data_IF_959809328805
#
_entry.id   IF_959809328805
#
_cell.length_a   1.000
_cell.length_b   1.000
_cell.length_c   1.000
_cell.angle_alpha   90.00
_cell.angle_beta   90.00
_cell.angle_gamma   90.00
#
_symmetry.space_group_name_H-M   'P 1'
#
loop_
_entity.id
_entity.type
_entity.pdbx_description
1 polymer ?
#
# COMPACT_ATOMS: atom_id res chain seq x y z
N UNK A 1 -9.18 -34.49 -42.28
CA UNK A 1 -8.08 -33.82 -42.67
C UNK A 1 -8.02 -32.36 -41.50
N UNK A 2 -7.80 -32.48 -40.17
CA UNK A 2 -8.03 -31.71 -39.25
C UNK A 2 -6.73 -31.10 -39.18
N UNK A 3 -6.75 -29.60 -39.91
CA UNK A 3 -5.64 -28.76 -39.82
C UNK A 3 -5.83 -27.99 -38.39
N UNK A 4 -4.54 -27.94 -37.88
CA UNK A 4 -4.30 -27.46 -36.19
C UNK A 4 -5.29 -25.45 -35.95
N UNK A 5 -5.90 -25.58 -35.08
CA UNK A 5 -6.12 -24.48 -34.78
C UNK A 5 -5.45 -24.33 -33.73
N UNK A 6 -4.35 -24.25 -33.40
CA UNK A 6 -3.41 -23.78 -32.17
C UNK A 6 -2.51 -23.00 -32.15
N UNK A 7 -2.79 -22.57 -33.69
CA UNK A 7 -1.43 -21.35 -34.12
C UNK A 7 -1.69 -19.96 -34.24
N UNK A 8 -2.92 -19.48 -33.58
CA UNK A 8 -3.18 -17.74 -33.97
C UNK A 8 -2.05 -16.91 -33.17
N UNK A 9 -1.81 -15.89 -34.03
CA UNK A 9 -1.02 -14.71 -33.60
C UNK A 9 -1.43 -14.38 -32.26
N UNK A 10 -2.56 -13.87 -31.87
CA UNK A 10 -3.43 -13.71 -30.87
C UNK A 10 -2.99 -14.92 -29.65
N UNK A 11 -3.22 -16.37 -29.56
CA UNK A 11 -2.91 -17.06 -28.95
C UNK A 11 -1.17 -17.04 -28.41
N UNK A 12 -0.63 -16.90 -29.38
CA UNK A 12 1.10 -17.00 -28.99
C UNK A 12 1.04 -15.46 -28.15
N UNK A 13 0.49 -14.27 -28.72
CA UNK A 13 0.93 -13.71 -27.85
C UNK A 13 -0.05 -13.60 -26.46
N UNK A 14 -1.12 -14.16 -26.14
CA UNK A 14 -1.54 -14.46 -24.66
C UNK A 14 -0.79 -15.45 -24.08
N UNK A 15 0.08 -16.45 -24.98
CA UNK A 15 0.85 -17.09 -24.17
C UNK A 15 1.87 -16.33 -23.68
N UNK A 16 3.27 -15.49 -24.75
CA UNK A 16 3.87 -14.65 -24.09
C UNK A 16 3.83 -13.65 -23.35
N UNK A 17 2.42 -13.39 -22.50
CA UNK A 17 1.95 -12.32 -21.61
C UNK A 17 1.75 -13.01 -20.64
N UNK A 18 1.08 -14.15 -20.44
CA UNK A 18 1.28 -15.06 -19.45
C UNK A 18 2.24 -15.61 -18.79
N UNK A 19 3.47 -16.15 -19.83
CA UNK A 19 4.58 -16.24 -19.41
C UNK A 19 5.30 -14.92 -18.65
N UNK A 20 5.65 -14.20 -19.36
CA UNK A 20 5.86 -12.85 -19.00
C UNK A 20 5.49 -12.35 -17.39
N UNK A 21 4.38 -12.79 -17.54
CA UNK A 21 3.74 -12.10 -16.14
C UNK A 21 4.35 -13.44 -14.95
N UNK A 22 3.81 -14.97 -15.02
CA UNK A 22 4.47 -16.06 -14.26
C UNK A 22 6.23 -15.40 -13.93
N UNK A 23 6.92 -15.16 -14.74
CA UNK A 23 8.55 -14.59 -15.10
C UNK A 23 8.70 -13.43 -13.93
N UNK A 24 7.94 -12.89 -14.11
CA UNK A 24 7.80 -11.59 -13.47
C UNK A 24 7.55 -11.70 -11.77
N UNK A 25 6.47 -12.64 -11.59
CA UNK A 25 6.29 -13.37 -10.31
C UNK A 25 7.48 -14.44 -9.60
N UNK A 26 7.96 -14.49 -10.39
CA UNK A 26 9.12 -16.00 -9.84
C UNK A 26 10.47 -14.88 -9.44
N UNK A 27 10.10 -13.77 -9.86
CA UNK A 27 11.61 -12.86 -8.73
C UNK A 27 11.41 -12.83 -7.39
N UNK A 28 9.77 -12.47 -7.23
CA UNK A 28 9.37 -12.59 -5.50
C UNK A 28 9.88 -11.26 -4.80
N UNK A 29 9.50 -10.52 -5.44
CA UNK A 29 9.56 -9.12 -4.91
C UNK A 29 7.73 -8.68 -5.11
N UNK A 30 8.00 -7.40 -3.91
CA UNK A 30 7.15 -6.78 -3.67
C UNK A 30 6.22 -5.85 -5.19
N UNK A 31 4.62 -6.07 -4.81
CA UNK A 31 3.90 -5.49 -6.28
C UNK A 31 3.22 -4.51 -5.36
N UNK A 32 3.20 -3.21 -6.26
CA UNK A 32 2.40 -2.00 -5.85
C UNK A 32 1.19 -1.94 -6.70
N UNK A 33 0.07 -2.35 -6.33
CA UNK A 33 -0.94 -1.49 -7.78
C UNK A 33 -1.51 -0.53 -7.04
N UNK A 34 -1.53 0.56 -8.11
CA UNK A 34 -2.29 1.83 -7.65
C UNK A 34 -3.99 1.93 -8.08
N UNK A 35 -5.17 2.07 -7.16
CA UNK A 35 -6.25 1.55 -6.99
C UNK A 35 -7.32 2.39 -7.63
N UNK A 36 -6.37 3.75 -7.19
CA UNK A 36 -7.18 4.90 -7.63
C UNK A 36 -5.72 6.06 -8.16
N UNK A 37 -6.41 7.45 -8.72
CA UNK A 37 -5.79 8.08 -8.74
C UNK A 37 -5.19 9.00 -7.54
N UNK A 38 -5.34 9.13 -6.47
CA UNK A 38 -4.87 9.49 -5.21
C UNK A 38 -4.37 8.39 -3.85
N UNK A 39 -4.83 8.43 -2.99
CA UNK A 39 -3.96 7.60 -2.02
C UNK A 39 -4.55 5.88 -1.89
N UNK A 40 -5.03 5.48 -2.84
CA UNK A 40 -5.72 4.05 -2.53
C UNK A 40 -4.47 2.89 -3.40
N UNK A 41 -3.35 1.98 -2.55
CA UNK A 41 -2.45 1.11 -2.85
C UNK A 41 -3.29 0.07 -2.49
N UNK A 42 -2.80 -1.14 -2.89
CA UNK A 42 -2.52 -2.59 -2.74
C UNK A 42 -1.17 -3.20 -2.68
N UNK A 43 -0.56 -3.06 -1.75
CA UNK A 43 0.72 -3.49 -1.57
C UNK A 43 0.69 -5.06 -1.26
N UNK A 44 1.22 -5.43 -2.18
CA UNK A 44 1.66 -7.21 -2.35
C UNK A 44 3.36 -7.70 -1.33
N UNK A 45 3.54 -8.05 -0.48
CA UNK A 45 4.30 -8.40 0.33
C UNK A 45 4.65 -10.21 -0.44
N UNK A 46 5.81 -10.72 -0.97
CA UNK A 46 5.83 -11.99 -0.99
C UNK A 46 6.22 -12.47 0.55
N UNK A 47 5.44 -13.76 0.69
CA UNK A 47 5.61 -14.44 1.76
C UNK A 47 7.01 -15.47 1.79
N UNK A 48 7.51 -15.39 3.33
CA UNK A 48 9.03 -15.94 3.05
C UNK A 48 8.69 -17.31 2.61
N UNK A 49 9.99 -17.92 1.96
CA UNK A 49 9.92 -19.78 1.19
C UNK A 49 9.49 -20.37 2.05
N UNK A 50 10.19 -20.68 3.67
CA UNK A 50 9.18 -21.14 4.50
C UNK A 50 7.93 -21.59 4.65
N UNK A 51 7.12 -20.31 4.90
CA UNK A 51 6.19 -20.28 4.97
C UNK A 51 5.13 -20.63 3.89
N UNK A 52 5.64 -20.87 2.55
CA UNK A 52 5.19 -21.13 1.31
C UNK A 52 5.50 -22.66 1.34
N UNK A 53 6.06 -23.12 1.96
CA UNK A 53 6.86 -24.49 1.65
C UNK A 53 5.37 -25.41 2.96
N UNK A 54 5.21 -24.88 4.05
CA UNK A 54 4.07 -24.52 4.56
C UNK A 54 2.46 -24.27 4.28
N UNK A 55 2.34 -23.86 2.44
CA UNK A 55 1.10 -24.32 1.91
C UNK A 55 0.27 -22.68 2.32
N UNK A 56 1.12 -21.67 2.53
CA UNK A 56 0.95 -20.09 2.44
C UNK A 56 0.54 -19.52 1.47
N UNK A 57 -0.27 -18.65 1.30
CA UNK A 57 -0.60 -18.05 -0.07
C UNK A 57 1.03 -17.59 -0.26
N UNK A 58 1.00 -17.01 -2.16
CA UNK A 58 2.33 -16.45 -2.39
C UNK A 58 2.68 -15.35 -1.85
N UNK A 59 1.29 -14.35 -1.25
CA UNK A 59 1.61 -12.94 -1.40
C UNK A 59 0.91 -12.65 0.12
N UNK A 60 1.25 -11.42 1.21
CA UNK A 60 0.76 -11.15 2.34
C UNK A 60 0.09 -9.56 1.49
N UNK A 61 -1.13 -9.47 1.63
CA UNK A 61 -1.96 -8.28 0.68
C UNK A 61 -2.23 -7.50 1.64
N UNK A 62 -1.63 -5.68 1.52
CA UNK A 62 -1.89 -4.78 2.41
C UNK A 62 -2.67 -3.64 1.94
N UNK A 63 -4.07 -3.40 2.22
CA UNK A 63 -4.92 -1.99 1.83
C UNK A 63 -4.17 -0.95 2.46
N UNK A 64 -3.58 -0.24 1.28
CA UNK A 64 -3.78 1.66 2.01
C UNK A 64 -5.10 1.97 1.96
N UNK A 65 -4.81 3.21 2.61
CA UNK A 65 -5.72 4.17 2.98
C UNK A 65 -7.40 4.18 1.44
N UNK A 66 -7.78 2.67 1.93
CA UNK A 66 -9.02 2.64 0.52
C UNK A 66 -9.99 3.34 0.39
N UNK A 67 -10.15 4.53 -0.69
CA UNK A 67 -11.38 4.83 -0.99
C UNK A 67 -11.71 4.61 -2.17
N UNK A 68 -11.99 3.57 -2.57
CA UNK A 68 -12.67 2.81 -4.12
C UNK A 68 -14.07 3.42 -4.77
N UNK A 69 -14.44 3.93 -3.98
CA UNK A 69 -16.03 4.42 -4.94
C UNK A 69 -16.30 4.77 -3.75
N UNK A 70 -17.79 6.18 -4.81
CA UNK A 70 -18.63 6.58 -4.05
C UNK A 70 -17.60 8.31 -3.24
N UNK A 71 -18.44 9.06 -2.86
CA UNK A 71 -17.87 10.42 -2.06
C UNK A 71 -17.31 10.46 -0.95
N UNK A 72 -16.48 11.10 -0.38
CA UNK A 72 -15.59 11.25 0.32
C UNK A 72 -16.49 12.31 1.21
N UNK A 73 -17.08 12.34 2.58
CA UNK A 73 -17.77 13.26 2.94
C UNK A 73 -17.84 13.94 4.69
N UNK A 74 -16.68 14.88 4.51
CA UNK A 74 -16.87 15.58 5.71
C UNK A 74 -17.80 16.36 6.25
N UNK A 75 -19.51 16.26 7.26
CA UNK A 75 -20.50 17.10 7.11
C UNK A 75 -20.08 18.24 7.62
N UNK A 76 -21.10 19.08 6.52
CA UNK A 76 -20.81 20.65 6.71
C UNK A 76 -19.42 21.39 6.35
N UNK A 77 -18.33 20.63 5.75
CA UNK A 77 -17.18 20.90 5.55
C UNK A 77 -16.87 20.90 4.09
N UNK A 78 -16.68 19.50 4.07
CA UNK A 78 -16.27 19.37 2.18
C UNK A 78 -16.75 17.78 1.68
N UNK A 79 -17.00 18.00 1.17
CA UNK A 79 -17.39 16.87 0.16
C UNK A 79 -16.36 16.36 -1.53
N UNK A 80 -15.82 15.34 -1.53
CA UNK A 80 -14.68 14.90 -2.13
C UNK A 80 -15.51 13.89 -2.97
N UNK A 81 -14.78 14.30 -4.84
CA UNK A 81 -15.16 12.57 -5.15
C UNK A 81 -14.09 12.77 -6.25
N UNK A 82 -13.71 11.48 -7.12
CA UNK A 82 -13.00 11.11 -8.02
C UNK A 82 -13.01 11.91 -9.16
N UNK A 83 -12.24 12.78 -9.68
CA UNK A 83 -11.96 13.26 -11.04
C UNK A 83 -12.22 12.01 -12.30
N UNK A 84 -11.28 10.66 -11.91
CA UNK A 84 -11.36 9.44 -12.41
C UNK A 84 -11.46 8.52 -11.56
N UNK A 85 -12.51 7.85 -11.88
CA UNK A 85 -12.86 6.70 -11.02
C UNK A 85 -11.90 5.54 -10.34
N UNK A 86 -11.80 4.91 -9.51
CA UNK A 86 -10.97 3.77 -9.17
C UNK A 86 -11.17 2.60 -10.31
N UNK A 87 -9.58 2.38 -10.66
CA UNK A 87 -9.64 0.92 -11.30
C UNK A 87 -10.45 -0.24 -10.85
N UNK A 88 -10.97 -0.28 -9.18
CA UNK A 88 -11.34 -1.19 -8.65
C UNK A 88 -12.52 -0.79 -7.65
N UNK A 89 -13.64 -1.01 -8.35
CA UNK A 89 -14.66 0.08 -7.72
C UNK A 89 -15.45 -1.07 -6.31
N UNK A 90 -15.09 -2.03 -5.96
CA UNK A 90 -15.10 -2.86 -4.72
C UNK A 90 -14.00 -4.02 -4.31
N UNK A 91 -14.78 -4.31 -2.80
CA UNK A 91 -13.50 -5.12 -2.24
C UNK A 91 -13.11 -6.77 -2.81
N UNK A 92 -14.29 -6.79 -3.81
CA UNK A 92 -14.67 -8.32 -4.65
C UNK A 92 -13.65 -8.21 -5.62
N UNK A 93 -13.53 -7.26 -6.32
CA UNK A 93 -12.92 -7.11 -7.40
C UNK A 93 -11.37 -7.03 -6.96
N UNK A 94 -10.97 -6.18 -5.63
CA UNK A 94 -9.88 -6.32 -5.41
C UNK A 94 -9.15 -7.71 -4.47
N UNK A 95 -10.35 -9.07 -3.77
CA UNK A 95 -9.71 -9.93 -3.60
C UNK A 95 -9.44 -10.72 -5.26
N UNK A 96 -10.94 -11.00 -6.16
CA UNK A 96 -10.32 -11.52 -7.28
C UNK A 96 -8.98 -11.03 -7.79
N UNK A 97 -8.77 -9.54 -8.04
CA UNK A 97 -7.23 -9.38 -8.22
C UNK A 97 -5.67 -10.04 -7.65
N UNK A 98 -6.57 -10.21 -5.96
CA UNK A 98 -5.18 -11.01 -5.12
C UNK A 98 -5.26 -12.11 -5.01
N UNK A 99 -6.33 -13.42 -5.91
CA UNK A 99 -6.36 -14.33 -5.87
C UNK A 99 -5.93 -14.52 -7.27
N UNK A 100 -6.07 -14.23 -8.93
CA UNK A 100 -5.51 -13.68 -9.19
C UNK A 100 -3.93 -13.93 -9.61
N UNK A 101 -3.05 -13.18 -8.94
CA UNK A 101 -2.04 -13.10 -8.51
C UNK A 101 -1.57 -14.17 -7.72
N UNK A 102 -2.10 -15.15 -6.67
CA UNK A 102 -1.89 -15.83 -6.26
C UNK A 102 -1.58 -17.01 -6.79
N UNK A 103 -2.72 -17.03 -7.88
CA UNK A 103 -2.89 -18.80 -8.45
C UNK A 103 -1.43 -18.39 -9.81
N UNK A 104 -0.84 -17.43 -10.35
CA UNK A 104 -0.10 -17.23 -11.33
C UNK A 104 1.09 -17.51 -10.61
N UNK A 105 1.42 -17.34 -9.09
CA UNK A 105 2.87 -17.36 -8.41
C UNK A 105 2.98 -18.56 -8.58
N UNK A 106 4.47 -18.93 -8.95
CA UNK A 106 5.17 -20.35 -8.91
C UNK A 106 4.90 -20.66 -7.14
N UNK A 107 5.09 -22.22 -7.37
CA UNK A 107 4.79 -22.42 -5.73
C UNK A 107 5.99 -23.66 -5.92
N UNK A 108 6.90 -24.14 -5.24
CA UNK A 108 7.10 -25.23 -4.52
C UNK A 108 6.78 -26.01 -4.63
N UNK A 109 7.17 -27.29 -4.54
CA UNK A 109 5.80 -28.91 -4.39
C UNK A 109 5.91 -28.58 -2.39
N UNK A 110 4.87 -28.77 -2.21
CA UNK A 110 4.05 -28.99 -0.74
C UNK A 110 4.51 -29.88 -0.16
N UNK A 111 5.79 -29.83 1.11
CA UNK A 111 6.40 -30.50 1.40
C UNK A 111 5.28 -31.50 2.38
N UNK A 112 3.92 -31.32 2.71
CA UNK A 112 3.04 -32.23 2.57
C UNK A 112 2.21 -32.13 1.69
N UNK A 113 1.36 -33.12 1.34
CA UNK A 113 -0.15 -33.14 0.90
C UNK A 113 -0.74 -32.69 1.78
N UNK A 114 -0.94 -31.10 1.96
CA UNK A 114 -2.05 -30.60 2.48
C UNK A 114 -3.63 -30.83 1.38
N UNK A 115 -4.43 -31.14 2.06
CA UNK A 115 -5.68 -30.82 0.80
C UNK A 115 -6.00 -29.89 0.51
N UNK A 116 -5.63 -29.61 -1.57
CA UNK A 116 -5.83 -29.01 -2.00
C UNK A 116 -6.84 -28.09 -1.84
N UNK A 117 -6.11 -26.70 -1.69
CA UNK A 117 -6.88 -25.75 -1.50
C UNK A 117 -8.50 -25.91 -0.83
N UNK A 118 -8.14 -25.58 0.69
CA UNK A 118 -9.51 -24.95 0.80
C UNK A 118 -9.57 -23.61 0.92
N UNK A 119 -10.82 -23.96 -0.23
CA UNK A 119 -12.04 -22.99 -0.42
C UNK A 119 -12.18 -22.68 0.57
N UNK A 120 -11.56 -22.21 1.68
CA UNK A 120 -12.30 -21.52 2.80
C UNK A 120 -12.69 -19.83 2.57
N UNK A 121 -13.90 -19.84 2.95
CA UNK A 121 -14.98 -18.41 2.22
C UNK A 121 -13.81 -17.35 3.51
N UNK A 122 -12.62 -16.92 3.23
CA UNK A 122 -12.11 -16.34 3.83
C UNK A 122 -11.83 -15.27 2.48
N UNK A 123 -10.93 -14.04 3.13
CA UNK A 123 -10.52 -12.58 2.36
C UNK A 123 -9.59 -13.18 1.95
N UNK A 124 -8.77 -12.21 0.67
CA UNK A 124 -7.71 -12.19 0.57
C UNK A 124 -6.96 -11.14 0.99
N UNK A 125 -7.74 -10.24 1.94
CA UNK A 125 -6.60 -9.36 2.50
C UNK A 125 -6.58 -9.25 3.45
N UNK A 126 -4.97 -9.35 3.99
CA UNK A 126 -4.75 -9.90 5.40
C UNK A 126 -4.22 -8.69 6.32
N UNK A 127 -4.18 -7.63 5.87
CA UNK A 127 -4.29 -6.29 7.06
C UNK A 127 -4.36 -4.72 5.81
N UNK A 128 -5.02 -3.80 6.54
CA UNK A 128 -5.60 -2.76 6.03
C UNK A 128 -4.46 -1.84 6.86
N UNK A 129 -4.13 -0.38 6.39
CA UNK A 129 -3.38 0.40 6.64
C UNK A 129 -4.22 1.84 6.40
N UNK A 130 -4.79 2.34 7.97
CA UNK A 130 -5.11 3.68 7.42
C UNK A 130 -4.36 4.74 8.30
N UNK A 131 -3.56 5.62 7.71
CA UNK A 131 -2.96 6.54 7.51
C UNK A 131 -3.15 7.99 8.53
N UNK A 132 -4.04 8.28 8.07
CA UNK A 132 -5.36 9.58 8.67
C UNK A 132 -6.46 9.52 8.51
N UNK A 133 -7.15 9.77 9.82
CA UNK A 133 -8.52 9.93 10.06
C UNK A 133 -9.40 10.34 9.31
N UNK A 134 -8.94 11.34 7.98
CA UNK A 134 -9.48 11.85 7.13
C UNK A 134 -10.23 11.38 6.35
N UNK A 135 -11.59 11.44 5.94
CA UNK A 135 -12.57 10.69 4.98
C UNK A 135 -11.82 10.04 3.77
N UNK A 136 -11.19 11.08 3.14
CA UNK A 136 -10.63 10.52 1.91
C UNK A 136 -9.09 9.29 1.88
N UNK A 137 -8.71 9.69 3.07
CA UNK A 137 -7.94 8.30 3.76
C UNK A 137 -8.59 7.01 4.47
N UNK A 138 -9.34 7.30 5.21
CA UNK A 138 -10.50 6.61 6.14
C UNK A 138 -12.02 6.62 5.50
N UNK A 139 -11.81 5.92 4.33
CA UNK A 139 -13.14 6.05 3.85
C UNK A 139 -14.41 4.71 4.50
N UNK A 140 -15.18 5.51 5.54
CA UNK A 140 -16.14 4.69 6.41
C UNK A 140 -16.77 3.90 5.20
N UNK A 141 -17.73 4.59 3.85
CA UNK A 141 -18.56 2.98 3.57
C UNK A 141 -17.46 2.26 2.60
N UNK A 142 -16.14 2.30 1.98
CA UNK A 142 -15.35 0.95 1.65
C UNK A 142 -14.94 0.38 3.11
N UNK A 143 -14.62 0.84 3.92
CA UNK A 143 -14.08 0.15 4.80
C UNK A 143 -14.88 -0.79 5.80
N UNK A 144 -16.33 -0.61 5.54
CA UNK A 144 -17.45 -1.11 6.00
C UNK A 144 -17.62 -2.66 4.86
N UNK A 145 -17.04 -2.87 3.79
CA UNK A 145 -17.33 -4.01 2.99
C UNK A 145 -16.03 -4.64 3.20
N UNK A 146 -14.88 -4.78 3.96
CA UNK A 146 -13.80 -5.37 4.43
C UNK A 146 -14.54 -6.35 5.50
N UNK A 147 -13.82 -7.55 5.10
CA UNK A 147 -14.29 -8.50 6.52
C UNK A 147 -14.02 -8.08 7.85
N UNK A 148 -14.99 -8.25 8.48
CA UNK A 148 -14.71 -8.16 10.16
C UNK A 148 -13.30 -8.52 10.95
N UNK A 149 -12.60 -9.44 10.16
CA UNK A 149 -11.66 -10.24 10.94
C UNK A 149 -10.41 -9.94 10.02
N UNK A 150 -9.85 -9.18 9.28
CA UNK A 150 -9.23 -8.61 8.57
C UNK A 150 -8.68 -6.70 9.44
N UNK A 151 -7.41 -7.28 10.08
CA UNK A 151 -6.58 -6.19 11.42
C UNK A 151 -6.50 -4.85 10.73
N UNK A 152 -6.94 -4.22 11.43
CA UNK A 152 -6.90 -2.59 11.04
C UNK A 152 -5.82 -1.86 11.65
N UNK A 153 -4.56 -1.96 10.71
CA UNK A 153 -3.46 -0.77 11.58
C UNK A 153 -3.84 0.77 11.42
N UNK A 154 -4.01 1.90 12.44
CA UNK A 154 -4.32 2.62 11.82
C UNK A 154 -3.88 3.75 13.04
N UNK A 155 -3.45 4.89 12.65
CA UNK A 155 -3.61 5.93 13.27
C UNK A 155 -4.06 6.69 14.30
N UNK A 156 -3.00 7.28 15.72
CA UNK A 156 -3.91 7.13 16.65
C UNK A 156 -5.73 7.90 16.57
N UNK A 157 -5.53 8.67 16.09
CA UNK A 157 -6.65 9.41 15.70
C UNK A 157 -7.62 8.65 14.60
N UNK A 158 -7.33 7.91 13.64
CA UNK A 158 -8.36 6.76 12.89
C UNK A 158 -8.67 5.93 13.28
N UNK A 159 -7.96 4.91 14.49
CA UNK A 159 -8.28 4.16 15.83
C UNK A 159 -9.52 4.56 16.65
N UNK A 160 -9.44 6.03 16.90
CA UNK A 160 -10.96 6.09 17.79
C UNK A 160 -12.12 6.28 16.71
N UNK A 161 -11.97 6.67 15.63
CA UNK A 161 -13.02 6.46 14.56
C UNK A 161 -13.55 5.42 14.47
N UNK A 162 -12.45 4.53 13.96
CA UNK A 162 -12.85 3.38 13.23
C UNK A 162 -13.60 2.30 14.51
N UNK A 163 -12.72 2.44 15.80
CA UNK A 163 -13.57 1.78 16.96
C UNK A 163 -14.88 1.79 17.09
N UNK A 164 -15.07 3.18 17.07
CA UNK A 164 -16.87 3.91 16.79
C UNK A 164 -17.66 2.99 15.47
N UNK A 165 -17.25 2.88 15.26
CA UNK A 165 -17.85 1.91 13.73
C UNK A 165 -18.64 0.39 14.27
N UNK A 166 -17.83 -0.61 15.04
CA UNK A 166 -18.27 -1.42 15.51
C UNK A 166 -18.38 -2.43 14.68
N UNK A 167 -17.73 -2.94 13.72
CA UNK A 167 -17.66 -3.20 12.59
C UNK A 167 -16.31 -4.21 13.14
N UNK A 168 -14.78 -4.09 12.95
CA UNK A 168 -13.69 -4.56 13.17
C UNK A 168 -13.83 -5.06 14.32
N UNK A 169 -12.76 -6.76 14.44
CA UNK A 169 -12.57 -7.09 15.74
C UNK A 169 -10.83 -6.68 16.10
N UNK A 170 -10.38 -6.30 15.18
CA UNK A 170 -8.74 -6.08 15.64
C UNK A 170 -8.34 -4.68 14.88
N UNK A 171 -8.42 -3.67 15.55
CA UNK A 171 -7.56 -2.41 15.94
C UNK A 171 -6.62 -1.87 16.60
N UNK A 172 -5.38 -1.72 15.42
CA UNK A 172 -4.12 -1.49 16.31
C UNK A 172 -3.32 0.06 15.77
N UNK A 173 -3.24 0.53 16.98
CA UNK A 173 -2.92 2.04 16.99
C UNK A 173 -1.15 1.87 16.41
N UNK A 174 -0.96 2.74 15.25
CA UNK A 174 0.57 2.40 14.94
C UNK A 174 1.27 3.08 15.45
N UNK A 175 2.76 2.12 15.88
CA UNK A 175 3.60 3.13 16.90
C UNK A 175 4.38 3.84 16.50
N UNK A 176 4.55 5.32 17.07
CA UNK A 176 5.52 5.99 16.80
C UNK A 176 7.23 5.38 16.29
N UNK A 177 7.86 5.39 15.48
CA UNK A 177 8.99 5.19 15.22
C UNK A 177 9.94 6.07 16.25
N UNK A 178 10.25 4.97 17.21
CA UNK A 178 11.32 4.68 18.44
C UNK A 178 12.28 4.37 18.89
N UNK A 179 12.23 2.94 18.45
CA UNK A 179 12.78 1.90 18.97
C UNK A 179 13.88 1.70 17.87
N UNK A 180 15.60 1.86 17.88
CA UNK A 180 16.20 1.22 16.83
C UNK A 180 15.71 -0.32 16.12
N UNK A 181 15.20 -1.21 16.66
CA UNK A 181 15.11 -2.80 15.99
C UNK A 181 13.62 -2.32 15.47
N UNK A 182 13.54 -2.61 14.25
CA UNK A 182 12.38 -2.79 13.29
C UNK A 182 11.66 -3.35 13.63
N UNK A 183 11.91 -4.67 14.05
CA UNK A 183 11.04 -5.89 14.44
C UNK A 183 10.11 -5.66 15.67
N UNK A 184 10.34 -4.44 17.03
CA UNK A 184 9.42 -3.69 17.45
C UNK A 184 8.38 -3.52 16.77
N UNK A 185 8.18 -3.47 15.77
CA UNK A 185 6.98 -2.51 15.45
C UNK A 185 6.61 -3.96 14.45
N UNK A 186 6.75 -5.06 14.77
CA UNK A 186 6.34 -6.11 14.48
C UNK A 186 4.73 -6.46 15.56
N UNK A 187 3.95 -5.88 15.21
CA UNK A 187 2.50 -5.95 16.36
C UNK A 187 1.87 -7.47 15.89
N UNK A 188 1.24 -8.67 16.97
CA UNK A 188 0.10 -9.24 16.50
C UNK A 188 -1.52 -8.52 16.00
N UNK A 189 -1.69 -8.85 15.14
CA UNK A 189 -1.53 -10.15 14.39
C UNK A 189 -0.60 -10.47 13.05
N UNK A 190 0.06 -9.25 13.20
CA UNK A 190 0.65 -9.14 12.08
C UNK A 190 2.27 -10.09 12.01
N UNK A 191 2.67 -10.77 10.56
CA UNK A 191 3.70 -12.03 11.12
C UNK A 191 4.98 -11.60 11.71
N UNK A 192 5.76 -12.16 11.83
CA UNK A 192 6.89 -11.47 12.55
C UNK A 192 8.30 -10.91 11.66
N UNK A 193 7.76 -11.10 10.43
CA UNK A 193 8.51 -10.68 9.26
C UNK A 193 8.28 -9.40 8.75
N UNK A 194 7.08 -8.97 9.19
CA UNK A 194 6.65 -7.71 8.55
C UNK A 194 6.41 -6.88 9.86
N UNK A 195 6.71 -5.44 9.90
CA UNK A 195 6.36 -4.34 10.95
C UNK A 195 5.79 -3.15 10.20
N UNK A 196 5.06 -2.33 10.88
CA UNK A 196 4.75 -1.08 10.45
C UNK A 196 5.00 -0.17 11.47
N UNK A 197 5.50 1.17 11.35
CA UNK A 197 5.72 2.46 11.87
C UNK A 197 4.84 3.51 11.43
N UNK A 198 4.72 4.73 12.21
CA UNK A 198 4.56 5.50 12.12
C UNK A 198 5.71 6.68 12.29
N UNK A 199 6.09 7.84 11.56
CA UNK A 199 6.81 8.59 11.25
C UNK A 199 6.29 10.33 11.28
N UNK A 200 6.35 11.04 13.00
CA UNK A 200 5.38 11.99 12.59
C UNK A 200 5.97 13.01 13.84
N UNK A 201 6.29 14.47 13.16
CA UNK A 201 6.56 15.12 14.27
C UNK A 201 5.37 15.16 15.60
N UNK A 202 6.05 16.14 16.45
CA UNK A 202 4.99 16.14 18.03
C UNK A 202 4.18 17.19 17.66
N UNK A 203 2.82 17.00 17.15
CA UNK A 203 2.09 18.13 17.15
C UNK A 203 1.72 18.23 16.03
N UNK A 204 2.21 17.55 14.82
CA UNK A 204 2.04 17.94 12.92
C UNK A 204 0.65 16.72 13.19
N UNK A 205 -0.17 17.09 12.27
CA UNK A 205 -1.38 16.25 11.69
C UNK A 205 -0.79 15.38 10.62
N UNK A 206 0.31 15.46 9.81
CA UNK A 206 0.23 14.86 8.45
C UNK A 206 1.58 13.86 9.18
N UNK A 207 1.30 12.39 8.87
CA UNK A 207 2.49 11.25 9.50
C UNK A 207 2.52 10.31 7.63
N UNK A 208 3.84 9.90 8.11
CA UNK A 208 4.24 9.08 7.43
C UNK A 208 4.00 7.89 7.88
N UNK A 209 3.97 6.43 6.61
CA UNK A 209 4.19 4.98 7.64
C UNK A 209 5.63 4.03 6.51
N UNK A 210 5.53 3.61 7.59
CA UNK A 210 6.95 2.28 7.12
C UNK A 210 6.17 0.95 7.12
N UNK A 211 6.53 0.68 6.24
CA UNK A 211 5.91 -1.21 5.99
C UNK A 211 7.12 -1.56 6.01
N UNK A 212 8.12 -2.49 7.06
CA UNK A 212 9.05 -3.05 6.85
C UNK A 212 8.87 -4.41 6.79
N UNK A 213 9.79 -4.82 5.89
CA UNK A 213 9.43 -6.34 5.88
C UNK A 213 10.96 -6.88 5.89
N UNK A 214 11.07 -8.59 5.68
CA UNK A 214 11.96 -9.40 5.22
C UNK A 214 11.89 -10.64 5.22
N UNK A 215 11.58 -10.92 3.78
CA UNK A 215 10.68 -12.09 3.25
C UNK A 215 11.68 -13.05 2.87
N UNK A 216 13.23 -12.70 3.36
CA UNK A 216 14.52 -13.95 3.38
C UNK A 216 14.72 -14.20 4.70
N UNK A 217 13.93 -13.84 5.84
CA UNK A 217 13.94 -14.19 7.44
C UNK A 217 14.25 -15.45 7.64
N UNK A 218 14.32 -16.70 7.20
CA UNK A 218 14.21 -17.87 7.48
C UNK A 218 15.91 -18.40 6.44
N UNK A 219 16.77 -17.73 5.72
CA UNK A 219 17.51 -17.88 5.02
C UNK A 219 18.59 -17.53 6.02
N UNK A 220 19.98 -18.25 6.23
CA UNK A 220 21.38 -18.22 7.32
C UNK A 220 21.76 -16.99 7.54
N UNK A 221 22.12 -15.64 6.19
CA UNK A 221 22.44 -14.63 6.31
C UNK A 221 21.48 -14.19 5.61
N UNK A 222 21.34 -12.62 6.05
CA UNK A 222 21.14 -11.45 6.17
C UNK A 222 20.70 -10.77 6.85
N UNK A 223 20.99 -10.10 8.01
CA UNK A 223 20.41 -8.26 8.44
C UNK A 223 20.27 -7.39 7.56
N UNK A 224 19.08 -7.77 6.62
CA UNK A 224 18.59 -6.92 5.60
C UNK A 224 16.97 -6.98 5.85
N UNK A 225 16.69 -5.67 6.00
CA UNK A 225 15.24 -5.13 5.60
C UNK A 225 15.24 -4.48 4.53
N UNK A 226 13.54 -4.14 4.01
CA UNK A 226 13.56 -3.85 3.03
C UNK A 226 12.52 -3.00 3.50
N UNK A 227 11.62 -1.79 3.01
CA UNK A 227 10.74 -1.13 3.67
C UNK A 227 10.14 -0.40 1.97
N UNK A 228 9.07 -0.18 2.11
CA UNK A 228 8.10 0.95 1.27
C UNK A 228 7.61 2.17 2.65
N UNK A 229 8.07 3.52 1.93
CA UNK A 229 7.32 5.13 2.95
C UNK A 229 6.58 5.40 1.83
N UNK A 230 5.23 5.52 2.91
CA UNK A 230 4.22 6.57 2.29
C UNK A 230 3.88 7.17 3.39
N UNK A 231 3.70 8.34 2.43
CA UNK A 231 3.47 9.94 2.90
C UNK A 231 2.94 10.77 2.06
N UNK A 232 1.53 10.50 2.03
CA UNK A 232 0.76 11.27 0.96
C UNK A 232 1.06 13.09 1.14
N UNK A 233 0.69 13.58 2.38
CA UNK A 233 1.02 15.33 2.62
C UNK A 233 2.45 15.34 2.86
N UNK A 234 3.24 14.64 3.41
CA UNK A 234 4.55 14.81 3.45
C UNK A 234 5.02 14.81 4.90
N UNK A 235 6.65 14.71 5.31
CA UNK A 235 6.56 15.16 6.77
C UNK A 235 8.05 16.00 6.74
N UNK A 236 8.54 16.42 7.09
CA UNK A 236 9.86 17.38 7.85
C UNK A 236 10.79 16.39 7.35
N UNK A 237 11.46 16.30 6.78
CA UNK A 237 12.99 15.44 7.15
C UNK A 237 13.84 14.80 8.34
N UNK A 238 13.65 15.69 9.40
CA UNK A 238 14.11 15.54 10.33
C UNK A 238 13.50 14.61 11.44
N UNK A 239 11.92 14.15 10.75
CA UNK A 239 11.53 13.16 11.31
C UNK A 239 12.09 11.74 10.67
N UNK A 240 12.76 11.84 9.82
CA UNK A 240 13.52 10.67 9.66
C UNK A 240 15.52 10.75 10.08
N UNK A 241 15.74 11.46 10.81
CA UNK A 241 16.54 11.30 11.97
C UNK A 241 17.06 10.06 12.45
N UNK A 242 16.27 9.36 12.68
CA UNK A 242 16.10 7.94 13.66
C UNK A 242 15.90 6.50 12.24
N UNK A 243 16.01 6.99 10.93
CA UNK A 243 16.04 6.15 10.23
C UNK A 243 17.98 5.43 9.93
N UNK A 244 18.46 6.42 10.19
CA UNK A 244 20.45 5.78 10.48
C UNK A 244 20.16 5.36 10.95
N UNK A 245 19.52 5.18 12.35
CA UNK A 245 19.68 4.29 13.81
C UNK A 245 18.89 2.95 13.63
N UNK A 246 18.34 2.38 12.69
CA UNK A 246 17.60 1.66 12.16
C UNK A 246 18.66 0.46 11.88
N UNK A 247 18.43 -0.85 13.15
CA UNK A 247 19.16 -2.00 12.65
C UNK A 247 18.15 -3.49 12.80
N UNK A 248 18.78 -4.16 11.99
CA UNK A 248 19.40 -3.88 10.81
C UNK A 248 19.16 -2.82 10.07
N UNK A 249 19.92 -2.64 8.86
CA UNK A 249 19.90 -1.66 7.82
C UNK A 249 18.84 -1.65 7.06
N UNK A 250 17.74 -0.60 7.32
CA UNK A 250 16.88 -0.62 5.89
C UNK A 250 16.95 -0.10 5.39
N UNK A 251 16.56 -1.08 3.65
CA UNK A 251 16.89 -0.34 2.08
C UNK A 251 15.57 0.17 1.85
N UNK A 252 15.03 1.27 1.52
CA UNK A 252 13.88 2.41 1.21
C UNK A 252 14.13 1.61 0.16
N UNK A 253 12.73 0.70 -0.57
CA UNK A 253 12.66 0.48 -1.99
C UNK A 253 11.60 1.47 -2.91
N UNK A 254 10.35 1.87 -1.82
CA UNK A 254 9.82 3.06 -2.69
C UNK A 254 9.31 4.10 -2.01
N UNK A 255 8.83 5.14 -2.23
CA UNK A 255 8.64 6.53 -1.57
C UNK A 255 7.47 6.61 -2.34
N UNK A 256 6.40 6.72 -1.70
CA UNK A 256 5.19 7.39 -2.09
C UNK A 256 4.76 8.55 -1.47
N UNK A 257 4.97 9.15 -2.31
CA UNK A 257 4.86 10.84 -1.83
C UNK A 257 4.61 11.25 -3.07
N UNK A 258 3.26 12.90 -2.79
CA UNK A 258 2.95 13.16 -4.23
C UNK A 258 3.78 14.51 -4.36
N UNK A 259 3.80 14.68 -5.72
CA UNK A 259 4.28 16.03 -6.40
C UNK A 259 3.85 16.74 -6.63
N UNK A 260 2.25 17.13 -6.11
CA UNK A 260 1.59 18.43 -6.18
C UNK A 260 1.31 18.55 -5.07
N UNK A 261 1.59 20.25 -4.88
CA UNK A 261 2.03 21.04 -3.37
C UNK A 261 0.32 21.49 -3.41
N UNK A 262 -0.64 21.17 -2.81
CA UNK A 262 -1.92 21.61 -1.90
C UNK A 262 -1.78 22.07 -1.05
N UNK A 263 -3.08 23.64 -0.42
CA UNK A 263 -3.01 23.90 1.11
C UNK A 263 -4.27 24.68 0.51
N UNK A 264 -4.93 25.19 1.66
CA UNK A 264 -5.58 25.27 2.01
C UNK A 264 -5.51 26.89 3.07
N UNK A 265 -6.08 27.80 2.18
CA UNK A 265 -5.47 29.56 2.87
C UNK A 265 -4.21 29.94 3.14
N UNK A 266 -3.47 29.80 4.04
CA UNK A 266 -2.40 29.87 4.87
C UNK A 266 -1.27 28.24 4.65
N UNK A 267 -2.54 27.49 5.04
CA UNK A 267 -1.95 26.08 5.47
C UNK A 267 -1.58 25.42 4.24
N UNK A 268 -0.57 24.82 4.43
CA UNK A 268 -0.11 23.43 3.24
C UNK A 268 -0.60 22.06 3.54
N UNK A 269 -1.36 21.38 3.03
CA UNK A 269 -1.73 20.14 3.45
C UNK A 269 -1.03 18.74 2.70
N UNK A 270 -0.67 19.55 1.45
CA UNK A 270 0.72 18.51 0.89
C UNK A 270 1.69 19.10 0.44
N UNK A 271 2.99 18.68 1.06
CA UNK A 271 4.56 19.75 0.89
C UNK A 271 4.77 19.31 -0.63
N UNK A 272 4.33 18.49 -1.38
CA UNK A 272 4.57 18.52 -2.83
C UNK A 272 6.47 18.36 -3.38
N UNK A 273 6.95 18.14 -4.50
CA UNK A 273 7.92 17.89 -5.21
C UNK A 273 9.06 18.22 -4.32
N UNK A 274 9.00 19.29 -3.68
CA UNK A 274 10.50 19.71 -3.19
C UNK A 274 11.04 18.90 -1.95
N UNK A 275 9.63 18.78 -0.99
CA UNK A 275 9.61 17.84 0.21
C UNK A 275 9.96 16.58 -0.46
N UNK A 276 9.34 15.80 -1.59
CA UNK A 276 9.48 14.79 -2.09
C UNK A 276 10.81 14.04 -2.28
N UNK A 277 11.90 15.29 -3.21
CA UNK A 277 13.03 15.29 -3.98
C UNK A 277 13.93 15.40 -2.55
N UNK A 278 13.58 15.94 -1.43
CA UNK A 278 14.34 15.62 -0.20
C UNK A 278 14.42 14.51 0.32
N UNK A 279 13.26 14.11 0.62
CA UNK A 279 13.10 12.89 1.70
C UNK A 279 13.62 11.85 0.24
N UNK A 280 13.10 11.87 -0.98
CA UNK A 280 13.93 10.55 -1.69
C UNK A 280 15.58 10.54 -1.32
N UNK A 281 16.23 11.93 -1.27
CA UNK A 281 17.76 12.08 -1.24
C UNK A 281 18.01 11.07 0.23
N UNK A 282 17.24 11.55 1.33
CA UNK A 282 17.80 11.10 2.49
C UNK A 282 16.99 9.81 2.98
N UNK A 283 16.48 8.91 2.09
CA UNK A 283 15.90 7.81 2.37
C UNK A 283 16.40 6.91 1.03
N UNK A 284 17.30 7.21 -0.15
CA UNK A 284 17.90 6.59 -1.10
C UNK A 284 17.02 5.77 -0.91
N UNK A 285 15.88 6.21 -1.57
CA UNK A 285 14.74 5.62 -2.20
C UNK A 285 15.01 5.34 -3.14
N UNK A 286 14.78 4.41 -3.83
CA UNK A 286 14.93 3.57 -5.36
C UNK A 286 14.04 3.96 -6.42
N UNK A 287 12.78 4.08 -5.96
CA UNK A 287 11.70 4.05 -6.19
C UNK A 287 10.86 5.71 -6.04
N UNK A 288 10.45 6.86 -6.36
CA UNK A 288 9.88 7.64 -6.02
C UNK A 288 8.31 7.63 -6.99
N UNK A 289 7.46 7.19 -6.17
CA UNK A 289 5.61 6.69 -6.89
C UNK A 289 4.65 7.94 -6.05
N UNK A 290 4.34 8.68 -7.05
CA UNK A 290 3.28 9.72 -7.00
C UNK A 290 2.14 9.17 -6.38
N UNK A 291 1.57 9.70 -5.36
CA UNK A 291 0.08 9.39 -4.33
C UNK A 291 -0.06 11.13 -4.03
N UNK A 292 -1.74 10.69 -4.06
CA UNK A 292 -2.54 11.78 -3.54
C UNK A 292 -2.82 13.11 -4.50
N UNK A 293 -1.72 13.16 -5.98
CA UNK A 293 -2.08 13.99 -6.86
C UNK A 293 -3.35 13.71 -7.57
N UNK A 294 -4.30 12.82 -7.17
CA UNK A 294 -5.16 12.61 -7.60
C UNK A 294 -5.97 14.41 -8.24
N UNK A 295 -6.91 14.28 -9.14
CA UNK A 295 -7.86 15.65 -9.42
C UNK A 295 -8.97 14.73 -8.51
N UNK A 296 -9.70 15.40 -7.50
CA UNK A 296 -11.07 15.49 -6.71
C UNK A 296 -11.87 16.70 -6.65
N UNK A 297 -13.17 16.48 -7.48
CA UNK A 297 -14.45 17.47 -7.50
C UNK A 297 -14.34 17.64 -6.08
N UNK A 298 -14.34 18.80 -5.27
CA UNK A 298 -14.41 19.40 -4.36
C UNK A 298 -16.04 20.61 -3.95
N UNK A 299 -16.72 20.27 -3.40
CA UNK A 299 -17.65 20.71 -3.47
C UNK A 299 -18.45 21.62 -1.55
N UNK A 300 -18.87 23.22 -1.59
CA UNK A 300 -18.91 24.19 -0.67
C UNK A 300 -17.68 24.42 -0.74
N UNK A 301 -17.51 25.57 0.08
CA UNK A 301 -16.70 26.65 0.66
C UNK A 301 -15.31 26.57 0.78
N UNK A 302 -15.09 25.53 1.15
CA UNK A 302 -13.60 25.03 0.68
C UNK A 302 -13.08 25.00 -0.32
N UNK A 303 -13.74 24.58 -1.29
CA UNK A 303 -13.10 24.89 -3.08
C UNK A 303 -12.76 26.29 -3.21
N UNK A 304 -13.19 27.13 -2.64
CA UNK A 304 -12.83 28.59 -2.61
C UNK A 304 -11.83 29.23 -2.11
N UNK A 305 -11.02 28.42 -1.24
CA UNK A 305 -9.77 29.10 -0.25
C UNK A 305 -8.82 27.46 -0.41
N UNK A 306 -9.05 26.43 -0.96
CA UNK A 306 -7.86 25.19 -1.95
C UNK A 306 -7.62 26.12 -2.77
N UNK A 307 -5.71 25.48 -2.65
CA UNK A 307 -5.19 25.98 -4.29
C UNK A 307 -4.23 24.93 -4.06
N UNK A 308 -3.97 24.89 -5.40
CA UNK A 308 -2.93 23.81 -5.91
C UNK A 308 -1.55 23.79 -7.12
N UNK A 309 -0.57 23.67 -6.85
CA UNK A 309 0.70 23.97 -7.39
C UNK A 309 1.11 22.49 -8.10
N UNK A 310 1.19 22.32 -9.48
CA UNK A 310 1.26 21.42 -9.94
C UNK A 310 2.71 20.89 -10.02
N UNK A 311 3.25 19.75 -9.92
CA UNK A 311 4.87 19.91 -9.73
C UNK A 311 4.89 18.73 -10.82
N UNK A 312 6.45 18.91 -11.14
CA UNK A 312 6.74 18.75 -12.59
C UNK A 312 8.05 17.95 -11.95
N UNK A 313 8.77 16.66 -11.04
CA UNK A 313 9.73 16.10 -10.83
C UNK A 313 10.18 15.16 -11.46
N UNK A 314 11.92 15.44 -12.01
CA UNK A 314 12.46 14.51 -12.85
C UNK A 314 12.56 13.30 -11.60
N UNK A 315 12.67 11.69 -12.65
CA UNK A 315 12.98 10.86 -11.96
C UNK A 315 11.68 10.17 -11.33
N UNK A 316 10.71 10.58 -10.98
CA UNK A 316 9.17 10.07 -10.82
C UNK A 316 9.49 8.55 -11.39
N UNK A 317 8.50 7.81 -11.09
CA UNK A 317 8.19 6.85 -11.24
C UNK A 317 6.44 6.87 -11.61
N UNK A 318 6.30 7.18 -12.27
CA UNK A 318 4.60 6.82 -12.89
C UNK A 318 4.39 5.46 -12.88
N UNK A 319 2.95 5.34 -11.76
CA UNK A 319 2.11 3.96 -12.29
C UNK A 319 0.76 4.41 -12.26
N UNK A 320 0.14 4.47 -13.25
CA UNK A 320 -1.11 4.95 -13.29
C UNK A 320 -2.19 4.48 -12.99
N UNK A 321 -3.20 4.53 -12.98
CA UNK A 321 -4.88 4.13 -12.37
C UNK A 321 -4.92 2.65 -12.76
N UNK A 322 -5.00 1.81 -11.80
CA UNK A 322 -5.08 0.54 -12.55
C UNK A 322 -3.80 0.04 -12.99
N UNK A 323 -2.77 0.51 -12.79
CA UNK A 323 -1.58 -0.20 -13.01
C UNK A 323 -0.78 -0.52 -11.63
N UNK A 324 0.19 -1.35 -12.36
CA UNK A 324 1.13 -2.52 -11.22
C UNK A 324 2.49 -2.30 -11.17
N UNK A 325 3.32 -2.06 -10.14
CA UNK A 325 5.08 -1.94 -10.42
C UNK A 325 5.35 -2.66 -9.46
N UNK A 326 6.08 -3.54 -10.04
CA UNK A 326 6.95 -4.72 -9.27
C UNK A 326 8.24 -3.88 -8.67
N UNK A 327 8.62 -3.89 -7.42
CA UNK A 327 9.08 -3.04 -6.71
C UNK A 327 11.19 -3.96 -6.52
N UNK A 328 11.65 -3.73 -7.66
CA UNK A 328 12.87 -4.90 -7.60
C UNK A 328 14.26 -4.24 -7.33
#
# INVERSE_FOLDING_TARGET
MDEADGDSPSTQLKLNVFHSLVDSLAIRRPILHHLNADSSWLLQLPVPTSALLNGSRGYYNILLDPWLSGRSTTPWLNTQEHIIPSAIQTISELEELAREVDLLTPRPAPRRRSHLFRDDAGTFLDAVIISHASPDHCHKPTLLHIDRNVPIFASPPAVQLITSWNHFRTIISIPGAEDEDWKSYSLPPLPEWIGIARFAPTGDHHSAIAVFFNNRCCEMDEEECEAVFYTPHGISASCLDYLGDLRPRVHILALLHGVDKVGFGPVTVQLGMGNGGLLREVLGAKYWVPTHDGGKIESRWLRWLGWRVRGDAKGVTHVGNGESLVLK
#
